data_IF_026747438812
#
_entry.id   IF_026747438812
#
_cell.length_a   1.000
_cell.length_b   1.000
_cell.length_c   1.000
_cell.angle_alpha   90.00
_cell.angle_beta   90.00
_cell.angle_gamma   90.00
#
_symmetry.space_group_name_H-M   'P 1'
#
loop_
_entity.id
_entity.type
_entity.pdbx_description
1 polymer ?
#
# COMPACT_ATOMS: atom_id res chain seq x y z
N UNK A 1 7.39 -12.68 -5.67
CA UNK A 1 8.13 -11.90 -6.02
C UNK A 1 8.28 -10.58 -5.42
N UNK A 2 9.18 -10.45 -4.36
CA UNK A 2 9.54 -8.93 -3.92
C UNK A 2 9.89 -7.81 -4.57
N UNK A 3 11.43 -8.53 -5.19
CA UNK A 3 12.71 -7.14 -5.55
C UNK A 3 12.77 -7.89 -6.74
N UNK A 4 13.01 -6.60 -8.27
CA UNK A 4 13.68 -6.85 -9.13
C UNK A 4 14.57 -6.16 -9.72
N UNK A 5 15.82 -6.42 -9.90
CA UNK A 5 17.06 -5.60 -10.56
C UNK A 5 17.59 -6.63 -12.31
N UNK A 6 17.19 -5.36 -13.23
CA UNK A 6 17.31 -6.34 -14.16
C UNK A 6 18.39 -5.67 -15.08
N UNK A 7 19.05 -4.97 -14.71
CA UNK A 7 20.45 -4.15 -14.68
C UNK A 7 21.61 -3.51 -13.69
N UNK A 8 22.53 -3.52 -13.72
CA UNK A 8 23.39 -2.72 -12.76
C UNK A 8 24.69 -2.66 -13.29
N UNK A 9 25.58 -2.70 -12.45
CA UNK A 9 27.32 -1.89 -12.85
C UNK A 9 27.11 -2.98 -14.04
N UNK A 10 27.11 -3.87 -14.43
CA UNK A 10 27.02 -4.65 -15.56
C UNK A 10 25.52 -5.21 -15.93
N UNK A 11 25.31 -5.59 -17.52
CA UNK A 11 24.31 -6.40 -17.84
C UNK A 11 23.52 -7.50 -17.41
N UNK A 12 24.82 -7.89 -16.71
CA UNK A 12 24.44 -9.70 -15.88
C UNK A 12 24.33 -8.93 -14.21
N UNK A 13 24.27 -7.75 -13.60
CA UNK A 13 23.91 -7.20 -12.12
C UNK A 13 22.59 -7.65 -12.51
N UNK A 14 21.75 -8.85 -12.34
CA UNK A 14 20.55 -8.64 -11.84
C UNK A 14 20.51 -9.53 -11.09
N UNK A 15 18.84 -9.82 -10.52
CA UNK A 15 18.57 -10.73 -9.78
C UNK A 15 17.18 -10.93 -9.25
N UNK A 16 16.53 -11.70 -8.48
CA UNK A 16 15.51 -11.78 -8.52
C UNK A 16 14.97 -11.97 -6.85
N UNK A 17 13.62 -11.78 -6.19
CA UNK A 17 13.74 -11.69 -4.89
C UNK A 17 12.29 -12.28 -4.76
N UNK A 18 12.53 -13.23 -3.72
CA UNK A 18 11.02 -13.73 -3.12
C UNK A 18 10.92 -13.63 -1.89
N UNK A 19 9.92 -13.10 -1.44
CA UNK A 19 9.12 -12.86 -0.28
C UNK A 19 8.00 -13.80 -0.05
N UNK A 20 8.23 -14.79 0.95
CA UNK A 20 7.14 -15.42 1.55
C UNK A 20 6.20 -14.84 2.66
N UNK A 21 5.18 -14.00 2.42
CA UNK A 21 4.05 -14.01 3.48
C UNK A 21 3.12 -14.32 4.20
N UNK A 22 3.49 -15.85 4.55
CA UNK A 22 3.06 -16.95 5.07
C UNK A 22 3.71 -16.79 6.45
N UNK A 23 2.62 -17.48 7.74
CA UNK A 23 3.34 -17.80 8.95
C UNK A 23 3.81 -18.79 8.90
N UNK A 24 4.35 -19.60 7.73
CA UNK A 24 4.69 -20.98 7.49
C UNK A 24 5.54 -20.76 6.38
N UNK A 25 6.64 -22.31 6.90
CA UNK A 25 7.86 -22.03 5.64
C UNK A 25 7.03 -22.64 4.18
N UNK A 26 7.85 -22.40 2.93
CA UNK A 26 7.08 -22.70 1.44
C UNK A 26 8.47 -23.78 1.29
N UNK A 27 8.07 -24.74 0.82
CA UNK A 27 8.78 -25.78 -0.29
C UNK A 27 8.58 -25.11 -1.24
N UNK A 28 10.34 -25.05 -1.93
CA UNK A 28 9.94 -24.85 -3.43
C UNK A 28 11.03 -25.97 -4.65
N UNK A 29 10.05 -26.94 -3.90
CA UNK A 29 10.90 -28.51 -4.47
C UNK A 29 9.45 -28.92 -5.74
N UNK A 30 10.09 -28.99 -6.49
CA UNK A 30 9.63 -29.06 -7.75
C UNK A 30 8.73 -27.77 -8.79
N UNK A 31 9.12 -26.41 -7.40
CA UNK A 31 9.10 -25.66 -8.48
C UNK A 31 10.01 -24.97 -9.46
N UNK A 32 9.37 -23.83 -10.19
CA UNK A 32 10.22 -23.53 -11.25
C UNK A 32 10.30 -21.36 -11.65
N UNK A 33 11.15 -21.27 -11.51
CA UNK A 33 11.75 -19.72 -12.05
C UNK A 33 11.34 -19.74 -13.64
N UNK A 34 10.31 -19.22 -14.58
CA UNK A 34 10.31 -18.93 -15.84
C UNK A 34 10.39 -17.73 -16.16
N UNK A 35 10.87 -17.18 -17.66
CA UNK A 35 11.06 -15.94 -17.78
C UNK A 35 10.62 -15.73 -19.73
N UNK A 36 10.25 -14.98 -19.78
CA UNK A 36 9.98 -14.78 -21.19
C UNK A 36 10.40 -12.93 -21.84
N UNK A 37 11.34 -12.52 -22.38
CA UNK A 37 11.68 -11.51 -23.02
C UNK A 37 10.60 -11.00 -23.57
N UNK A 38 10.49 -9.42 -23.86
CA UNK A 38 9.31 -9.18 -24.39
C UNK A 38 9.55 -9.41 -26.06
N UNK A 39 10.54 -8.93 -26.89
CA UNK A 39 10.89 -9.91 -28.17
C UNK A 39 11.01 -11.10 -28.80
N UNK A 40 10.49 -12.14 -27.60
CA UNK A 40 11.07 -13.59 -27.65
C UNK A 40 9.96 -14.24 -27.19
N UNK A 41 9.60 -14.79 -28.32
CA UNK A 41 8.67 -16.21 -28.37
C UNK A 41 8.66 -17.30 -27.31
N UNK A 42 10.18 -18.18 -27.29
CA UNK A 42 10.50 -18.26 -26.23
C UNK A 42 10.74 -18.35 -25.11
N UNK A 43 10.23 -19.33 -24.05
CA UNK A 43 10.06 -18.91 -22.61
C UNK A 43 12.12 -20.23 -22.17
N UNK A 44 12.37 -19.03 -20.72
CA UNK A 44 13.53 -19.61 -20.65
C UNK A 44 12.72 -20.49 -18.88
N UNK A 45 14.16 -21.50 -18.33
CA UNK A 45 13.88 -21.91 -17.18
C UNK A 45 14.93 -22.07 -16.44
N UNK A 46 14.30 -21.79 -15.13
CA UNK A 46 15.44 -22.48 -14.17
C UNK A 46 14.62 -23.41 -13.07
N UNK A 47 14.89 -24.36 -12.58
CA UNK A 47 13.86 -25.19 -11.33
C UNK A 47 14.74 -24.95 -10.46
N UNK A 48 13.80 -24.94 -9.17
CA UNK A 48 14.40 -24.81 -7.64
C UNK A 48 15.44 -26.33 -7.60
N UNK A 49 16.02 -26.20 -6.40
CA UNK A 49 16.60 -27.26 -5.81
C UNK A 49 15.89 -28.04 -5.04
N UNK A 50 15.57 -28.82 -4.90
CA UNK A 50 14.95 -30.13 -3.88
C UNK A 50 14.57 -29.62 -2.74
N UNK A 51 15.46 -29.31 -1.95
CA UNK A 51 15.86 -28.77 -0.64
C UNK A 51 15.54 -27.15 -0.45
N UNK A 52 15.43 -26.52 -1.39
CA UNK A 52 15.16 -24.88 -1.36
C UNK A 52 14.23 -24.96 -0.85
N UNK A 53 14.09 -23.38 -0.02
CA UNK A 53 12.58 -23.37 0.81
C UNK A 53 12.74 -21.69 1.64
N UNK A 54 11.66 -20.89 1.55
CA UNK A 54 11.53 -20.41 1.77
C UNK A 54 10.99 -19.90 3.47
N UNK A 55 11.91 -19.63 4.50
CA UNK A 55 11.09 -19.66 5.67
C UNK A 55 9.89 -18.98 5.49
N UNK A 56 8.61 -18.89 7.11
CA UNK A 56 8.10 -17.86 6.79
C UNK A 56 8.64 -16.69 7.13
N UNK A 57 7.86 -15.20 6.33
CA UNK A 57 8.18 -13.95 6.76
C UNK A 57 9.68 -13.76 6.25
N UNK A 58 10.06 -14.96 5.21
CA UNK A 58 11.65 -14.28 4.52
C UNK A 58 12.02 -14.74 3.40
N UNK A 59 13.11 -14.20 2.97
CA UNK A 59 13.14 -14.20 1.05
C UNK A 59 14.42 -15.37 0.85
N UNK A 60 13.95 -15.11 -0.59
CA UNK A 60 14.90 -15.85 -1.24
C UNK A 60 15.84 -14.88 -2.52
N UNK A 61 16.60 -15.35 -2.49
CA UNK A 61 17.60 -14.42 -3.58
C UNK A 61 17.75 -15.32 -4.56
N UNK A 62 17.87 -14.78 -5.96
CA UNK A 62 17.71 -15.52 -7.13
C UNK A 62 19.14 -14.42 -7.86
N UNK A 63 20.35 -14.90 -8.31
CA UNK A 63 21.04 -13.96 -8.76
C UNK A 63 21.73 -15.02 -9.67
N UNK A 64 22.31 -13.88 -11.90
CA UNK A 64 23.10 -14.08 -12.12
C UNK A 64 24.18 -14.62 -11.93
N UNK A 65 24.85 -15.62 -12.66
CA UNK A 65 26.55 -15.84 -12.11
C UNK A 65 27.47 -15.02 -11.94
N UNK A 66 26.88 -13.85 -12.93
CA UNK A 66 28.17 -13.08 -13.07
C UNK A 66 27.63 -11.75 -12.12
N UNK A 67 26.31 -11.72 -11.28
CA UNK A 67 26.38 -10.67 -10.35
C UNK A 67 27.57 -10.30 -9.92
N UNK A 68 27.48 -9.13 -10.15
CA UNK A 68 28.99 -8.21 -9.48
C UNK A 68 28.89 -6.94 -8.30
N UNK A 69 27.56 -6.88 -8.16
CA UNK A 69 27.07 -5.79 -6.92
C UNK A 69 27.99 -6.17 -5.36
N UNK A 70 28.63 -5.19 -5.34
CA UNK A 70 29.21 -5.42 -3.87
C UNK A 70 28.31 -5.62 -3.01
N UNK A 71 27.71 -6.93 -2.93
CA UNK A 71 26.39 -6.48 -1.72
C UNK A 71 26.73 -7.75 -0.88
N UNK A 72 26.42 -7.52 0.49
CA UNK A 72 27.04 -7.57 1.40
C UNK A 72 26.50 -8.98 2.13
N UNK A 73 25.10 -9.35 1.20
CA UNK A 73 23.94 -10.32 0.81
C UNK A 73 24.25 -11.79 0.21
N UNK A 74 24.34 -12.75 1.03
CA UNK A 74 24.98 -14.03 -0.54
C UNK A 74 23.84 -14.25 -1.14
N UNK A 75 23.47 -14.84 -2.99
CA UNK A 75 22.33 -15.51 -2.88
C UNK A 75 22.46 -16.65 -2.31
N UNK A 76 20.69 -17.17 -2.05
CA UNK A 76 20.21 -18.32 -1.94
C UNK A 76 20.22 -19.53 -3.11
N UNK A 77 20.24 -18.97 -4.63
CA UNK A 77 20.81 -19.66 -5.73
C UNK A 77 21.37 -18.28 -6.64
N UNK A 78 22.16 -19.22 -6.96
CA UNK A 78 23.00 -18.64 -8.84
C UNK A 78 22.87 -19.48 -9.69
N UNK A 79 22.53 -18.50 -10.68
CA UNK A 79 21.63 -18.87 -11.82
C UNK A 79 22.35 -18.92 -13.65
N UNK A 80 22.46 -19.36 -14.52
CA UNK A 80 23.03 -18.63 -15.69
C UNK A 80 22.03 -18.99 -16.90
N UNK A 81 20.91 -19.02 -16.52
CA UNK A 81 19.77 -19.94 -17.76
C UNK A 81 19.13 -18.52 -18.27
N UNK A 82 18.34 -17.56 -17.36
CA UNK A 82 17.62 -16.68 -17.10
C UNK A 82 18.96 -15.63 -17.26
N UNK A 83 18.53 -14.68 -18.17
CA UNK A 83 19.03 -13.37 -18.37
C UNK A 83 18.06 -12.46 -18.63
N UNK A 84 17.77 -10.86 -18.09
CA UNK A 84 16.56 -10.22 -18.25
C UNK A 84 17.17 -9.57 -18.62
N UNK A 85 15.78 -9.11 -20.02
CA UNK A 85 16.14 -8.23 -21.12
C UNK A 85 15.83 -6.91 -20.28
N UNK A 86 16.62 -5.75 -20.79
CA UNK A 86 17.17 -4.48 -20.48
C UNK A 86 15.69 -3.75 -21.43
N UNK A 87 15.07 -4.15 -22.01
CA UNK A 87 14.16 -4.08 -22.55
C UNK A 87 12.53 -4.06 -22.24
N UNK A 88 12.39 -5.88 -21.71
CA UNK A 88 11.29 -5.88 -21.40
C UNK A 88 11.12 -7.48 -21.26
N UNK A 89 10.34 -7.63 -20.32
CA UNK A 89 9.98 -8.89 -20.08
C UNK A 89 8.94 -9.43 -18.88
N UNK A 90 8.76 -10.70 -18.88
CA UNK A 90 8.14 -11.48 -17.71
C UNK A 90 8.39 -12.04 -17.23
N UNK A 91 8.90 -12.40 -15.89
CA UNK A 91 9.25 -13.62 -14.90
C UNK A 91 8.13 -14.11 -14.38
N UNK A 92 8.24 -15.21 -14.26
CA UNK A 92 6.85 -16.21 -13.30
C UNK A 92 7.55 -17.02 -12.69
N UNK A 93 7.12 -17.18 -11.28
CA UNK A 93 7.31 -18.09 -10.73
C UNK A 93 6.11 -19.59 -10.26
N UNK A 94 6.33 -20.23 -11.01
CA UNK A 94 5.61 -21.58 -11.28
C UNK A 94 5.69 -22.34 -10.33
N UNK A 95 4.75 -23.16 -9.73
CA UNK A 95 4.34 -24.17 -8.54
C UNK A 95 4.85 -25.63 -8.83
N UNK A 96 5.44 -25.92 -10.39
CA UNK A 96 5.67 -27.07 -10.93
C UNK A 96 6.95 -26.77 -12.01
N UNK A 97 7.28 -27.86 -12.21
CA UNK A 97 8.81 -27.30 -13.55
C UNK A 97 8.19 -27.95 -14.62
N UNK A 98 7.03 -27.08 -15.92
CA UNK A 98 6.73 -27.53 -16.91
C UNK A 98 6.87 -26.36 -17.33
N UNK A 99 7.21 -26.42 -18.66
CA UNK A 99 7.30 -25.13 -19.62
C UNK A 99 6.05 -24.44 -19.35
N UNK A 100 5.22 -23.20 -19.12
CA UNK A 100 4.17 -22.17 -19.09
C UNK A 100 4.61 -21.87 -20.57
N UNK A 101 3.11 -22.18 -21.58
CA UNK A 101 2.86 -21.41 -22.86
C UNK A 101 2.69 -20.21 -23.48
N UNK A 102 1.55 -19.60 -22.08
CA UNK A 102 1.08 -18.41 -22.55
C UNK A 102 1.63 -17.49 -21.45
N UNK A 103 1.39 -17.63 -20.32
CA UNK A 103 1.18 -17.18 -19.21
C UNK A 103 0.40 -16.84 -18.14
N UNK A 104 -0.80 -17.73 -18.70
CA UNK A 104 -2.18 -17.90 -17.56
C UNK A 104 -2.21 -18.70 -17.02
N UNK A 105 -1.33 -20.24 -16.92
CA UNK A 105 -1.21 -21.31 -16.71
C UNK A 105 -1.66 -21.18 -14.91
N UNK A 106 -2.88 -22.07 -14.33
CA UNK A 106 -3.34 -21.88 -12.95
C UNK A 106 -1.98 -22.28 -12.34
N UNK A 107 -0.80 -22.92 -12.67
CA UNK A 107 0.37 -23.28 -11.76
C UNK A 107 1.35 -22.04 -11.48
N UNK A 108 1.21 -20.80 -12.45
CA UNK A 108 1.65 -19.72 -11.77
C UNK A 108 0.94 -19.04 -10.41
N UNK A 109 1.98 -19.08 -9.86
CA UNK A 109 1.79 -18.41 -8.19
C UNK A 109 1.51 -17.24 -8.14
N UNK A 110 2.78 -16.11 -9.04
CA UNK A 110 3.30 -14.35 -9.35
C UNK A 110 3.63 -14.94 -10.59
N UNK A 111 3.76 -13.67 -11.20
CA UNK A 111 4.16 -13.07 -12.48
C UNK A 111 4.51 -11.46 -12.60
N UNK A 112 5.83 -11.14 -12.94
CA UNK A 112 6.10 -9.46 -12.85
C UNK A 112 6.48 -9.35 -14.57
N UNK A 113 5.51 -8.78 -14.81
CA UNK A 113 6.17 -7.98 -16.09
C UNK A 113 6.67 -6.59 -16.39
N UNK A 114 7.48 -6.44 -16.69
CA UNK A 114 8.66 -4.91 -16.53
C UNK A 114 8.59 -4.54 -18.32
N UNK A 115 8.76 -3.09 -18.57
CA UNK A 115 9.02 -2.86 -20.14
C UNK A 115 9.09 -1.70 -19.99
N UNK A 116 10.37 -1.03 -21.24
CA UNK A 116 10.57 0.31 -21.55
C UNK A 116 10.37 0.53 -22.89
N UNK A 117 9.21 1.68 -22.39
CA UNK A 117 8.79 2.13 -23.80
C UNK A 117 7.50 2.14 -24.10
N UNK A 118 6.52 2.62 -25.67
CA UNK A 118 5.65 2.34 -25.85
C UNK A 118 5.37 1.16 -26.57
N UNK A 119 4.02 0.26 -26.26
CA UNK A 119 4.02 -1.26 -26.98
C UNK A 119 3.67 -1.15 -28.27
N UNK A 120 4.67 -1.95 -29.40
CA UNK A 120 4.22 -2.57 -30.40
C UNK A 120 3.45 -3.51 -29.91
N UNK A 121 2.83 -4.07 -31.18
CA UNK A 121 1.68 -5.78 -31.44
C UNK A 121 2.51 -6.31 -31.32
N UNK A 122 3.84 -6.53 -31.32
CA UNK A 122 4.72 -7.65 -31.15
C UNK A 122 5.49 -8.05 -29.61
N UNK A 123 5.20 -7.15 -28.82
CA UNK A 123 5.54 -7.27 -27.73
C UNK A 123 4.77 -8.39 -26.74
N UNK A 124 5.72 -9.67 -26.48
CA UNK A 124 5.11 -10.94 -25.65
C UNK A 124 5.27 -10.87 -24.47
N UNK A 125 4.78 -9.98 -23.75
CA UNK A 125 4.59 -9.74 -22.26
C UNK A 125 3.00 -10.12 -21.58
N UNK A 126 3.25 -10.48 -20.46
CA UNK A 126 1.89 -11.33 -19.81
C UNK A 126 2.05 -11.02 -18.70
N UNK A 127 1.85 -9.46 -18.55
CA UNK A 127 1.23 -8.57 -17.70
C UNK A 127 0.20 -8.96 -16.48
N UNK A 128 0.19 -8.93 -15.50
CA UNK A 128 -1.47 -9.01 -15.00
C UNK A 128 -1.88 -8.38 -15.36
N UNK A 129 -2.36 -6.86 -14.71
CA UNK A 129 -3.14 -5.75 -15.24
C UNK A 129 -2.43 -5.36 -16.13
N UNK A 130 -1.44 -4.67 -15.75
CA UNK A 130 -0.36 -3.36 -16.33
C UNK A 130 0.97 -3.41 -15.51
N UNK A 131 2.51 -3.75 -16.52
CA UNK A 131 3.92 -3.85 -16.53
C UNK A 131 4.36 -3.36 -15.42
N UNK A 132 5.31 -2.97 -15.36
CA UNK A 132 6.54 -2.11 -14.47
C UNK A 132 6.53 -1.13 -15.58
N UNK A 133 6.76 0.30 -16.00
CA UNK A 133 7.52 1.08 -16.70
C UNK A 133 9.12 1.56 -15.54
N UNK A 134 9.93 0.80 -16.66
CA UNK A 134 11.62 1.29 -16.59
C UNK A 134 11.84 1.75 -17.02
N UNK A 135 11.33 3.08 -17.46
CA UNK A 135 12.07 4.51 -18.04
C UNK A 135 12.85 4.97 -17.38
N UNK A 136 12.52 5.09 -15.96
CA UNK A 136 13.26 5.68 -15.17
C UNK A 136 14.37 5.20 -14.11
N UNK A 137 14.24 3.69 -14.62
CA UNK A 137 15.40 2.46 -14.25
C UNK A 137 17.15 3.27 -14.24
N UNK A 138 17.64 3.14 -12.53
CA UNK A 138 18.91 3.70 -12.70
C UNK A 138 19.83 3.13 -12.85
N UNK A 139 21.48 2.54 -12.53
CA UNK A 139 22.06 1.90 -12.20
C UNK A 139 21.75 1.11 -11.04
N UNK A 140 22.06 0.44 -11.15
CA UNK A 140 21.77 -0.37 -9.48
C UNK A 140 20.63 -0.33 -8.83
N UNK A 141 19.87 0.07 -9.14
CA UNK A 141 18.65 0.45 -8.61
C UNK A 141 17.57 -0.75 -9.19
N UNK A 142 16.27 -0.71 -8.19
CA UNK A 142 15.48 -2.28 -8.58
C UNK A 142 13.93 -1.22 -8.70
N UNK A 143 13.47 -2.68 -9.04
CA UNK A 143 11.79 -2.18 -8.56
C UNK A 143 11.45 -3.48 -7.26
N UNK A 144 10.40 -2.93 -6.15
CA UNK A 144 10.44 -3.21 -5.13
C UNK A 144 9.06 -3.88 -4.96
N UNK A 145 8.22 -4.30 -4.36
CA UNK A 145 6.86 -4.40 -4.27
C UNK A 145 6.34 -4.28 -3.02
N UNK A 146 5.67 -3.27 -2.91
CA UNK A 146 4.81 -2.76 -2.26
C UNK A 146 4.85 -3.69 -0.31
N UNK A 147 5.05 -3.22 0.70
CA UNK A 147 4.61 -3.91 1.47
C UNK A 147 3.08 -4.23 2.12
N UNK A 148 2.46 -2.93 1.87
CA UNK A 148 1.10 -2.56 2.20
C UNK A 148 0.39 -1.29 0.94
N UNK A 149 -0.67 -1.44 1.04
CA UNK A 149 -1.37 -0.19 0.08
C UNK A 149 -0.91 1.04 -0.02
N UNK A 150 -0.24 1.64 1.09
CA UNK A 150 0.35 2.88 1.50
C UNK A 150 1.94 3.03 1.56
N UNK A 151 2.53 1.65 0.88
CA UNK A 151 3.89 1.93 0.72
C UNK A 151 4.52 2.71 -0.45
N UNK A 152 5.72 3.56 -0.27
CA UNK A 152 5.82 4.23 -1.12
C UNK A 152 7.90 4.38 -1.08
N UNK A 153 8.52 4.42 -2.30
CA UNK A 153 9.63 4.66 -2.18
C UNK A 153 11.17 5.02 -0.87
N UNK A 154 9.89 5.72 0.10
CA UNK A 154 10.39 6.76 1.29
C UNK A 154 10.14 5.78 2.32
N UNK A 155 9.47 5.20 2.19
CA UNK A 155 8.71 4.26 3.38
C UNK A 155 9.55 3.13 3.79
N UNK A 156 10.02 2.33 2.72
CA UNK A 156 10.40 1.42 1.80
C UNK A 156 12.12 1.42 2.41
N UNK A 157 12.68 2.47 2.45
CA UNK A 157 14.13 2.41 2.70
C UNK A 157 14.42 2.00 3.80
N UNK A 158 15.69 1.87 4.30
CA UNK A 158 16.33 1.75 5.29
C UNK A 158 15.88 2.65 6.65
N UNK A 159 15.17 2.60 7.59
CA UNK A 159 14.84 3.74 8.56
C UNK A 159 13.16 3.64 8.21
N UNK A 160 12.76 3.53 7.31
CA UNK A 160 11.42 4.00 6.85
C UNK A 160 10.28 3.10 7.36
N UNK A 161 9.11 3.69 7.41
CA UNK A 161 8.13 3.01 8.38
C UNK A 161 8.15 1.53 7.62
N UNK A 162 7.62 1.50 6.57
CA UNK A 162 7.38 0.19 6.55
C UNK A 162 8.63 -0.62 5.66
N UNK A 163 9.99 -0.79 6.60
CA UNK A 163 10.78 -1.35 5.47
C UNK A 163 10.83 -3.08 6.38
N UNK A 164 9.97 -3.07 7.23
CA UNK A 164 9.93 -4.14 7.81
C UNK A 164 8.94 -5.51 7.77
N UNK A 165 7.73 -4.77 7.00
CA UNK A 165 6.74 -4.96 6.89
C UNK A 165 6.23 -6.11 5.52
N UNK A 166 7.42 -6.57 5.34
CA UNK A 166 7.71 -7.63 4.27
C UNK A 166 6.47 -7.09 2.86
N UNK A 167 7.44 -7.61 1.46
CA UNK A 167 6.85 -7.28 0.10
C UNK A 167 6.08 -7.91 -0.33
N UNK A 168 4.56 -7.84 -0.04
CA UNK A 168 3.71 -9.40 -0.43
C UNK A 168 2.28 -7.97 -1.08
N UNK A 169 2.59 -6.91 -1.01
CA UNK A 169 1.32 -5.79 -1.70
C UNK A 169 0.83 -6.16 -3.30
N UNK A 170 -0.06 -7.20 -3.53
CA UNK A 170 -0.20 -7.83 -4.73
C UNK A 170 -1.63 -7.40 -5.11
N UNK A 171 -2.55 -6.40 -5.79
CA UNK A 171 -3.45 -6.11 -6.50
C UNK A 171 -3.65 -6.50 -8.14
N UNK A 172 -3.02 -7.46 -8.29
CA UNK A 172 -3.19 -8.03 -9.92
C UNK A 172 -2.50 -6.85 -10.61
N UNK A 173 -1.85 -5.89 -10.29
CA UNK A 173 -1.41 -5.10 -10.99
C UNK A 173 0.34 -4.60 -10.93
N UNK A 174 1.40 -4.99 -11.56
CA UNK A 174 2.37 -4.67 -11.81
C UNK A 174 3.10 -3.51 -11.49
N UNK A 175 2.43 -2.59 -12.25
CA UNK A 175 2.37 -0.86 -12.55
C UNK A 175 2.40 -0.32 -10.83
N UNK A 176 1.10 -0.86 -10.32
CA UNK A 176 0.81 0.02 -8.98
C UNK A 176 1.13 -0.69 -7.38
N UNK A 177 1.66 -2.07 -7.86
CA UNK A 177 2.63 -2.81 -6.45
C UNK A 177 3.81 -2.48 -6.86
N UNK A 178 4.78 -1.96 -7.24
CA UNK A 178 6.38 -2.04 -7.04
C UNK A 178 6.39 -0.23 -7.57
N UNK A 179 7.31 -0.06 -6.33
CA UNK A 179 7.84 1.29 -6.52
C UNK A 179 9.61 0.79 -6.82
N UNK A 180 10.10 2.43 -7.67
CA UNK A 180 11.23 2.29 -7.59
C UNK A 180 12.28 2.50 -7.00
N UNK A 181 13.64 1.90 -6.52
CA UNK A 181 14.49 1.81 -5.83
C UNK A 181 15.50 2.47 -6.04
N UNK A 182 16.47 3.36 -6.12
CA UNK A 182 17.39 4.47 -6.63
C UNK A 182 18.86 3.49 -6.15
N UNK A 183 18.49 2.58 -5.30
CA UNK A 183 19.82 1.74 -5.10
C UNK A 183 19.26 0.21 -4.31
N UNK A 184 19.31 -1.14 -5.05
CA UNK A 184 18.68 -2.31 -4.58
C UNK A 184 19.15 -2.61 -3.55
N UNK A 185 18.21 -3.03 -3.00
CA UNK A 185 18.75 -3.29 -0.94
C UNK A 185 18.32 -5.45 -0.93
N UNK A 186 18.80 -6.04 -2.23
CA UNK A 186 18.07 -7.74 -1.84
C UNK A 186 18.93 -8.20 -0.68
N UNK A 187 17.88 -9.08 0.12
CA UNK A 187 17.51 -9.95 1.04
C UNK A 187 17.59 -11.33 0.51
N UNK A 188 17.76 -12.26 1.87
CA UNK A 188 17.79 -13.71 0.99
C UNK A 188 17.26 -14.40 2.73
N UNK A 189 17.35 -15.91 2.74
CA UNK A 189 16.69 -16.56 3.46
C UNK A 189 17.77 -16.40 5.22
N UNK A 190 18.45 -15.58 5.07
CA UNK A 190 19.53 -14.85 6.61
C UNK A 190 19.38 -13.63 6.67
N UNK A 191 18.04 -12.76 5.85
CA UNK A 191 17.74 -11.32 6.45
C UNK A 191 16.95 -12.09 7.55
N UNK A 192 16.57 -10.69 8.22
CA UNK A 192 15.67 -10.22 9.27
C UNK A 192 14.48 -11.19 8.71
N UNK A 193 13.34 -11.01 9.22
CA UNK A 193 12.08 -11.83 9.18
C UNK A 193 11.10 -10.69 9.46
N UNK A 194 10.30 -10.69 8.09
CA UNK A 194 9.38 -9.62 8.43
C UNK A 194 8.20 -9.71 8.54
N UNK A 195 6.91 -9.69 9.26
CA UNK A 195 5.87 -10.17 9.50
C UNK A 195 5.00 -9.20 8.89
N UNK A 196 4.47 -9.46 8.55
CA UNK A 196 3.28 -8.10 7.48
C UNK A 196 2.25 -8.22 8.37
N UNK A 197 2.02 -8.51 9.57
CA UNK A 197 1.36 -8.34 10.71
C UNK A 197 1.55 -7.34 11.73
N UNK A 198 2.97 -7.15 11.99
CA UNK A 198 3.88 -6.16 12.96
C UNK A 198 4.31 -5.35 12.25
N UNK A 199 3.52 -4.36 13.00
CA UNK A 199 4.20 -2.49 13.03
C UNK A 199 5.64 -2.51 14.07
N UNK A 200 6.46 -2.31 13.23
CA UNK A 200 7.82 -2.23 14.71
C UNK A 200 7.86 -0.75 13.92
N UNK A 201 7.15 -0.46 16.02
CA UNK A 201 7.74 0.46 16.90
C UNK A 201 8.86 0.59 16.46
N UNK A 202 9.85 1.70 16.05
CA UNK A 202 11.03 1.67 16.24
C UNK A 202 10.76 2.85 18.11
N UNK A 203 11.53 2.12 18.98
CA UNK A 203 11.92 3.00 19.92
C UNK A 203 13.40 3.83 19.85
N UNK A 204 13.33 5.19 19.65
CA UNK A 204 14.43 6.02 19.64
C UNK A 204 15.58 5.38 20.29
N UNK A 205 16.74 4.72 19.79
CA UNK A 205 18.05 4.62 20.75
C UNK A 205 18.48 5.73 21.10
N UNK A 206 18.13 6.30 22.47
CA UNK A 206 19.09 7.54 23.09
C UNK A 206 20.26 6.85 23.14
N UNK A 207 21.57 7.55 22.57
CA UNK A 207 22.59 7.40 22.92
C UNK A 207 22.40 8.32 23.80
N UNK A 208 22.78 7.89 25.61
CA UNK A 208 23.17 8.59 26.88
C UNK A 208 24.54 9.06 26.61
N UNK A 209 25.15 10.18 26.53
CA UNK A 209 26.10 11.15 27.07
C UNK A 209 26.11 11.45 27.88
N UNK A 210 27.14 10.69 28.76
CA UNK A 210 27.33 11.41 30.18
C UNK A 210 27.71 13.26 30.39
N UNK A 211 26.96 14.16 30.48
CA UNK A 211 27.23 15.25 31.27
C UNK A 211 26.82 16.07 32.23
N UNK A 212 26.43 16.01 33.32
CA UNK A 212 25.60 16.91 34.24
C UNK A 212 26.13 18.33 33.78
N UNK A 213 25.12 19.62 33.49
CA UNK A 213 24.59 20.91 34.31
C UNK A 213 23.31 21.19 34.34
N UNK A 214 22.88 21.74 35.56
CA UNK A 214 21.60 22.27 36.16
C UNK A 214 20.68 23.24 35.21
N UNK A 215 20.19 23.20 34.85
CA UNK A 215 19.07 24.33 34.27
C UNK A 215 17.51 24.16 34.70
N UNK A 216 16.03 24.61 34.81
CA UNK A 216 15.01 24.11 35.06
C UNK A 216 14.33 24.23 34.01
N UNK A 217 13.46 23.07 34.06
CA UNK A 217 12.42 22.61 33.14
C UNK A 217 12.26 23.62 31.95
N UNK A 218 12.13 23.67 30.84
CA UNK A 218 10.65 24.08 29.89
C UNK A 218 9.92 23.15 29.77
N UNK A 219 8.64 23.68 29.82
CA UNK A 219 7.51 23.14 29.19
C UNK A 219 7.63 22.52 27.89
N UNK A 220 7.07 20.94 27.96
CA UNK A 220 6.66 20.46 26.89
C UNK A 220 6.67 20.81 25.41
N UNK A 221 7.67 21.41 25.04
CA UNK A 221 7.43 21.28 23.36
C UNK A 221 6.91 20.21 22.67
N UNK A 222 6.17 20.15 21.44
CA UNK A 222 5.81 19.08 20.77
C UNK A 222 6.63 18.75 19.68
N UNK A 223 6.79 17.04 19.78
CA UNK A 223 7.93 16.74 18.54
C UNK A 223 7.23 17.57 17.17
N UNK A 224 8.26 17.94 16.67
CA UNK A 224 7.65 17.77 14.91
C UNK A 224 6.69 16.86 14.32
N UNK A 225 5.83 17.69 13.87
CA UNK A 225 5.04 16.42 13.28
C UNK A 225 5.60 16.39 11.52
N UNK A 226 5.87 15.48 11.39
CA UNK A 226 6.38 14.97 9.96
C UNK A 226 5.49 14.76 9.24
N UNK A 227 4.79 15.83 8.48
CA UNK A 227 3.93 15.76 7.34
C UNK A 227 4.14 14.97 6.06
N UNK A 228 3.90 13.79 5.93
CA UNK A 228 4.33 13.26 4.59
C UNK A 228 3.27 14.05 3.71
N UNK A 229 4.25 14.67 2.50
CA UNK A 229 3.13 15.18 1.53
C UNK A 229 3.65 13.83 0.58
N UNK A 230 2.61 13.35 0.09
CA UNK A 230 2.10 12.70 -1.05
C UNK A 230 2.57 13.61 -2.15
N UNK A 231 3.12 13.48 -3.51
CA UNK A 231 3.32 14.24 -4.40
C UNK A 231 1.93 13.92 -5.27
N UNK A 232 1.43 14.62 -6.29
CA UNK A 232 0.12 14.55 -7.04
C UNK A 232 0.00 13.74 -7.62
N UNK A 233 -1.45 12.72 -7.66
CA UNK A 233 -2.56 12.14 -8.58
C UNK A 233 -3.38 13.37 -8.90
N UNK A 234 -2.82 14.01 -10.64
CA UNK A 234 -4.32 14.35 -11.31
C UNK A 234 -5.46 13.37 -11.48
N UNK A 235 -6.09 13.28 -10.56
CA UNK A 235 -7.73 12.94 -10.19
C UNK A 235 -8.58 14.01 -11.44
N UNK A 236 -8.43 13.56 -12.50
CA UNK A 236 -9.50 14.35 -13.72
C UNK A 236 -10.72 14.05 -12.72
N UNK A 237 -11.65 15.13 -12.18
CA UNK A 237 -12.47 15.28 -12.10
C UNK A 237 -13.33 15.92 -13.27
N UNK A 238 -14.27 15.10 -13.91
CA UNK A 238 -15.53 15.36 -14.96
C UNK A 238 -16.19 16.77 -14.36
N UNK A 239 -15.42 17.91 -14.78
CA UNK A 239 -16.50 19.13 -14.80
C UNK A 239 -15.76 20.36 -13.93
N UNK A 240 -14.46 20.66 -14.35
CA UNK A 240 -13.61 21.74 -14.51
C UNK A 240 -14.30 22.75 -13.11
N UNK A 241 -13.39 23.29 -11.99
CA UNK A 241 -12.38 23.93 -11.73
C UNK A 241 -12.15 24.34 -10.31
N UNK A 242 -10.08 24.40 -10.49
CA UNK A 242 -9.37 24.74 -9.79
C UNK A 242 -8.95 23.10 -8.91
N UNK A 243 -7.77 22.46 -8.96
CA UNK A 243 -7.10 21.83 -8.23
C UNK A 243 -6.95 22.53 -6.76
N UNK A 244 -8.25 21.94 -5.81
CA UNK A 244 -7.86 22.41 -4.28
C UNK A 244 -8.15 21.82 -2.91
N UNK A 245 -7.88 20.55 -3.11
CA UNK A 245 -7.74 19.55 -2.52
C UNK A 245 -6.14 18.75 -2.83
N UNK A 246 -5.54 19.03 -1.30
CA UNK A 246 -4.47 18.04 -1.17
C UNK A 246 -4.69 16.88 -0.67
N UNK A 247 -4.33 15.77 -1.67
CA UNK A 247 -4.65 14.29 -1.64
C UNK A 247 -3.66 13.47 -1.22
N UNK A 248 -2.99 14.71 -0.48
CA UNK A 248 -0.99 13.73 -0.28
C UNK A 248 -1.53 14.03 1.25
N UNK A 249 -2.37 14.35 1.65
CA UNK A 249 -2.59 14.29 3.36
C UNK A 249 -3.80 13.30 3.98
N UNK A 250 -4.17 12.65 2.54
CA UNK A 250 -5.49 11.89 2.77
C UNK A 250 -5.16 10.88 2.75
N UNK A 251 -6.04 9.97 4.02
CA UNK A 251 -6.60 8.40 4.09
C UNK A 251 -7.69 8.37 4.07
N UNK A 252 -7.58 7.64 3.10
CA UNK A 252 -8.99 7.02 2.94
C UNK A 252 -10.09 6.00 3.91
N UNK A 253 -11.29 6.26 4.28
CA UNK A 253 -11.74 5.13 5.04
C UNK A 253 -11.88 3.89 4.24
N UNK A 254 -11.19 3.02 4.82
CA UNK A 254 -11.42 1.55 4.40
C UNK A 254 -12.41 0.90 4.11
N UNK A 255 -12.44 0.20 3.16
CA UNK A 255 -13.87 -0.70 2.92
C UNK A 255 -14.22 -1.65 4.11
N UNK A 256 -14.99 -1.94 4.51
CA UNK A 256 -15.52 -2.13 5.36
C UNK A 256 -16.17 -3.96 5.35
N UNK A 257 -15.06 -4.47 5.44
CA UNK A 257 -15.68 -6.20 4.93
C UNK A 257 -15.58 -7.29 6.94
N UNK A 258 -16.19 -7.53 7.46
CA UNK A 258 -15.92 -8.71 8.12
C UNK A 258 -15.84 -7.55 9.57
N UNK A 259 -15.15 -7.67 10.97
CA UNK A 259 -14.84 -6.97 11.45
C UNK A 259 -13.58 -5.77 11.12
N UNK A 260 -13.72 -4.85 10.84
CA UNK A 260 -12.69 -3.65 10.95
C UNK A 260 -12.65 -2.49 11.87
N UNK A 261 -11.07 -2.51 12.69
CA UNK A 261 -11.17 -0.86 13.91
C UNK A 261 -10.09 -0.52 12.60
N UNK A 262 -10.92 1.52 12.75
CA UNK A 262 -9.93 2.12 12.69
C UNK A 262 -8.80 2.52 13.18
N UNK A 263 -7.33 3.34 12.63
CA UNK A 263 -6.42 3.63 13.85
C UNK A 263 -6.75 4.86 15.15
N UNK A 264 -6.67 4.57 15.94
CA UNK A 264 -6.93 6.13 17.39
C UNK A 264 -6.36 7.43 16.82
N UNK A 265 -6.65 8.59 16.34
CA UNK A 265 -6.37 9.91 16.01
C UNK A 265 -6.26 9.94 15.08
N UNK A 266 -6.85 9.17 14.05
CA UNK A 266 -6.73 9.49 12.29
C UNK A 266 -7.51 9.93 11.78
N UNK A 267 -7.26 11.13 11.28
CA UNK A 267 -8.24 11.58 10.28
C UNK A 267 -8.84 10.87 8.62
N UNK A 268 -10.10 10.44 8.56
CA UNK A 268 -10.29 8.73 7.44
C UNK A 268 -11.20 9.89 6.75
N UNK A 269 -11.05 9.66 5.29
CA UNK A 269 -11.84 10.26 4.03
C UNK A 269 -12.95 9.86 2.96
N UNK A 270 -14.35 10.57 3.07
CA UNK A 270 -15.31 9.71 2.30
C UNK A 270 -15.83 10.55 1.35
N UNK A 271 -15.23 10.07 0.49
CA UNK A 271 -15.60 10.94 -1.09
C UNK A 271 -16.62 10.16 -2.25
N UNK A 272 -16.94 8.67 -2.29
CA UNK A 272 -17.17 8.19 -3.20
C UNK A 272 -18.96 8.13 -3.10
N UNK A 273 -19.28 8.66 -4.54
CA UNK A 273 -21.01 8.70 -4.45
C UNK A 273 -21.99 7.62 -3.47
N UNK A 274 -21.26 6.48 -3.23
CA UNK A 274 -22.53 5.61 -2.60
C UNK A 274 -21.58 5.98 -1.16
N UNK A 275 -21.28 6.58 -0.55
CA UNK A 275 -20.75 6.75 0.71
C UNK A 275 -20.02 5.90 1.31
N UNK A 276 -19.70 5.95 2.43
CA UNK A 276 -19.53 4.40 2.89
C UNK A 276 -20.68 3.95 3.94
N UNK A 277 -20.05 2.06 3.50
CA UNK A 277 -21.31 1.20 4.09
C UNK A 277 -21.18 0.19 5.21
N UNK A 278 -21.09 -0.16 6.10
CA UNK A 278 -20.96 -1.12 6.80
C UNK A 278 -21.98 -1.96 6.14
N UNK A 279 -21.75 -3.26 5.85
CA UNK A 279 -23.17 -3.96 5.63
C UNK A 279 -23.27 -5.30 6.50
N UNK A 280 -24.38 -5.78 6.30
CA UNK A 280 -24.82 -6.84 7.60
C UNK A 280 -23.82 -7.68 7.54
N UNK A 281 -23.54 -7.87 9.12
CA UNK A 281 -22.57 -8.89 9.56
C UNK A 281 -21.20 -8.65 9.03
N UNK A 282 -20.71 -7.14 9.09
CA UNK A 282 -19.62 -6.49 9.51
C UNK A 282 -19.71 -5.87 10.25
N UNK A 283 -18.23 -5.26 10.69
CA UNK A 283 -18.34 -4.69 12.11
C UNK A 283 -17.72 -3.44 12.03
N UNK A 284 -17.88 -1.79 12.13
CA UNK A 284 -16.77 -1.01 12.31
C UNK A 284 -16.26 -0.69 13.91
N UNK A 285 -15.35 -0.83 14.06
CA UNK A 285 -14.77 -0.16 15.45
C UNK A 285 -14.06 1.10 15.13
N UNK A 286 -14.73 2.18 15.76
CA UNK A 286 -13.94 3.59 15.79
C UNK A 286 -12.90 3.91 17.52
N UNK A 287 -12.00 4.17 17.55
CA UNK A 287 -11.03 3.87 18.71
C UNK A 287 -11.31 5.86 18.94
N UNK A 288 -11.02 6.02 20.28
CA UNK A 288 -10.99 7.36 20.37
C UNK A 288 -9.98 8.30 19.61
N UNK A 289 -10.25 10.08 19.47
CA UNK A 289 -9.58 10.73 18.75
C UNK A 289 -9.99 10.52 16.75
N UNK A 290 -10.62 9.43 16.57
CA UNK A 290 -10.76 9.51 15.51
C UNK A 290 -11.71 10.22 14.43
N UNK A 291 -11.66 11.24 13.52
CA UNK A 291 -12.00 12.22 12.47
C UNK A 291 -12.74 11.44 11.68
N UNK A 292 -13.99 11.26 11.07
CA UNK A 292 -14.18 10.60 10.15
C UNK A 292 -14.80 12.16 8.99
N UNK A 293 -14.27 12.62 8.13
CA UNK A 293 -14.59 14.03 6.98
C UNK A 293 -15.53 13.74 5.93
N UNK A 294 -16.13 13.60 5.42
CA UNK A 294 -17.15 13.69 4.14
C UNK A 294 -17.09 14.86 3.28
N UNK A 295 -17.06 14.46 1.93
CA UNK A 295 -17.36 15.16 1.30
C UNK A 295 -18.63 15.57 0.62
N UNK A 296 -18.10 16.29 -0.90
CA UNK A 296 -20.05 15.74 -1.30
C UNK A 296 -19.49 15.18 -2.77
N UNK A 297 -20.06 15.02 -3.46
CA UNK A 297 -20.29 14.35 -4.72
C UNK A 297 -20.63 15.31 -5.95
N UNK A 298 -19.95 15.64 -6.45
CA UNK A 298 -20.38 16.70 -7.77
C UNK A 298 -20.35 16.12 -9.17
N UNK A 299 -21.49 16.27 -9.86
CA UNK A 299 -21.28 15.79 -11.21
C UNK A 299 -22.00 17.47 -11.75
N UNK A 300 -21.75 17.48 -13.31
CA UNK A 300 -21.73 18.63 -14.11
C UNK A 300 -21.47 19.83 -13.83
N UNK A 301 -21.19 19.85 -12.39
CA UNK A 301 -21.20 21.21 -11.82
C UNK A 301 -22.17 22.15 -11.09
N UNK A 302 -23.31 21.62 -11.53
CA UNK A 302 -24.86 21.97 -10.57
C UNK A 302 -25.80 20.83 -9.98
N UNK A 303 -24.93 19.42 -9.96
CA UNK A 303 -25.42 18.27 -8.99
C UNK A 303 -24.71 18.33 -7.98
N UNK A 304 -25.12 18.41 -6.64
CA UNK A 304 -24.69 17.78 -5.48
C UNK A 304 -25.00 17.26 -4.42
N UNK A 305 -24.57 16.07 -4.36
CA UNK A 305 -24.99 15.21 -3.77
C UNK A 305 -24.70 14.97 -2.10
N UNK A 306 -25.42 15.06 -0.85
CA UNK A 306 -24.52 14.85 0.39
C UNK A 306 -24.02 13.83 0.22
N UNK A 307 -22.48 13.14 1.11
CA UNK A 307 -22.56 12.27 1.23
C UNK A 307 -22.83 11.34 2.62
N UNK A 308 -23.29 10.21 2.66
CA UNK A 308 -23.35 9.73 3.81
C UNK A 308 -22.66 8.49 4.33
N UNK A 309 -22.47 7.97 5.80
CA UNK A 309 -22.68 6.82 6.10
C UNK A 309 -23.37 5.76 5.96
N UNK A 310 -23.55 4.47 5.55
CA UNK A 310 -24.62 3.86 5.78
C UNK A 310 -24.46 2.64 6.68
N UNK A 311 -25.15 2.36 7.59
CA UNK A 311 -24.93 1.58 8.41
C UNK A 311 -25.87 0.54 8.73
N UNK A 312 -25.75 -0.91 8.34
CA UNK A 312 -25.99 -2.13 7.72
C UNK A 312 -26.02 -3.11 9.23
N UNK A 313 -24.88 -3.25 9.39
CA UNK A 313 -24.24 -4.27 9.97
C UNK A 313 -23.83 -3.60 11.66
N UNK A 314 -22.79 -3.72 12.15
CA UNK A 314 -22.67 -3.32 13.54
C UNK A 314 -21.69 -2.55 13.40
N UNK A 315 -21.51 -1.55 14.59
CA UNK A 315 -21.47 -0.35 14.31
C UNK A 315 -20.29 -0.12 15.75
N UNK A 316 -19.01 0.48 16.73
CA UNK A 316 -18.88 0.22 17.91
C UNK A 316 -17.80 1.49 17.68
N UNK A 317 -18.05 2.88 18.76
CA UNK A 317 -17.36 3.80 18.32
C UNK A 317 -17.12 3.99 20.20
N UNK A 318 -15.46 4.11 20.03
CA UNK A 318 -15.15 4.28 21.42
C UNK A 318 -14.08 5.69 21.84
N UNK A 319 -14.93 6.57 21.75
CA UNK A 319 -14.34 7.44 22.43
C UNK A 319 -14.23 7.90 24.03
N UNK A 320 -13.70 9.16 24.28
CA UNK A 320 -13.14 9.53 25.55
C UNK A 320 -13.96 11.04 25.61
N UNK A 321 -13.89 11.64 26.51
CA UNK A 321 -14.27 12.82 27.14
C UNK A 321 -13.21 13.92 26.69
N UNK A 322 -12.05 13.70 26.69
CA UNK A 322 -10.71 14.14 26.37
C UNK A 322 -10.44 13.69 25.06
N UNK A 323 -10.88 13.00 23.86
CA UNK A 323 -10.70 12.57 23.19
C UNK A 323 -11.77 12.18 22.06
N UNK A 324 -12.54 13.09 21.92
CA UNK A 324 -14.06 12.54 21.13
C UNK A 324 -13.99 12.15 19.76
N UNK A 325 -14.49 10.83 19.37
CA UNK A 325 -14.51 10.54 17.88
C UNK A 325 -15.13 11.39 16.97
N UNK A 326 -14.86 12.33 15.78
CA UNK A 326 -15.77 13.01 15.45
C UNK A 326 -16.01 13.30 14.38
N UNK A 327 -17.11 13.17 13.24
CA UNK A 327 -17.59 13.18 12.11
C UNK A 327 -18.20 14.78 11.16
N UNK A 328 -17.40 15.00 10.45
CA UNK A 328 -17.50 16.08 10.26
C UNK A 328 -17.46 16.56 8.57
N UNK A 329 -17.20 17.58 7.97
CA UNK A 329 -17.07 18.02 6.18
C UNK A 329 -15.60 17.72 6.02
N UNK A 330 -15.40 17.85 4.96
CA UNK A 330 -13.67 18.04 4.48
C UNK A 330 -13.22 19.41 4.72
N UNK A 331 -14.44 20.50 4.79
CA UNK A 331 -14.43 21.75 5.03
C UNK A 331 -13.78 21.88 6.18
N UNK A 332 -13.96 21.11 7.10
CA UNK A 332 -14.01 21.90 9.24
C UNK A 332 -12.08 21.59 8.83
N UNK A 333 -11.63 22.26 9.13
CA UNK A 333 -10.50 22.88 9.11
C UNK A 333 -9.71 22.79 11.09
N UNK A 334 -11.08 22.80 11.70
CA UNK A 334 -10.96 22.62 13.16
C UNK A 334 -10.69 21.24 14.10
N UNK A 335 -11.13 20.54 12.97
CA UNK A 335 -11.14 19.06 13.42
C UNK A 335 -10.25 18.30 12.41
N UNK A 336 -9.48 17.33 12.51
CA UNK A 336 -8.44 16.55 11.69
C UNK A 336 -7.59 17.33 11.33
N UNK A 337 -7.05 16.50 10.32
CA UNK A 337 -6.30 17.23 9.57
C UNK A 337 -7.05 17.92 8.12
N UNK A 338 -6.39 19.11 7.39
CA UNK A 338 -6.91 19.96 6.41
C UNK A 338 -5.94 19.77 5.08
N UNK A 339 -7.13 19.26 4.19
CA UNK A 339 -6.97 18.97 3.21
C UNK A 339 -7.54 19.69 1.84
N UNK A 340 -8.87 20.46 2.32
CA UNK A 340 -8.83 21.78 0.85
C UNK A 340 -8.20 22.39 0.94
N UNK A 341 -7.19 23.48 -0.12
CA UNK A 341 -6.31 24.56 0.03
C UNK A 341 -7.33 25.69 -0.40
N UNK A 342 -8.81 25.69 -0.46
CA UNK A 342 -9.63 26.45 -1.07
C UNK A 342 -10.87 26.69 0.25
N UNK A 343 -10.31 28.21 0.76
CA UNK A 343 -10.97 29.09 1.79
C UNK A 343 -12.59 29.27 1.65
N UNK A 344 -12.95 27.53 2.14
CA UNK A 344 -14.35 27.87 2.16
C UNK A 344 -15.33 27.03 3.20
N UNK A 345 -15.48 28.24 4.37
CA UNK A 345 -16.09 27.64 5.74
C UNK A 345 -17.26 26.81 5.80
N UNK A 346 -17.16 25.62 6.54
CA UNK A 346 -18.07 24.36 6.42
C UNK A 346 -19.40 24.90 6.89
N UNK A 347 -20.46 24.21 6.37
CA UNK A 347 -22.25 25.00 6.64
C UNK A 347 -22.72 23.92 6.52
N UNK A 348 -23.82 23.89 7.42
CA UNK A 348 -24.68 22.52 7.73
C UNK A 348 -25.38 22.31 6.62
N UNK A 349 -25.55 20.96 6.69
CA UNK A 349 -25.71 20.54 5.60
C UNK A 349 -24.84 19.82 4.62
N UNK A 350 -23.14 19.88 4.57
CA UNK A 350 -21.88 19.65 4.18
C UNK A 350 -22.01 18.31 3.92
N UNK A 351 -22.31 17.68 4.71
CA UNK A 351 -22.35 16.04 4.27
C UNK A 351 -23.68 15.65 5.04
N UNK A 352 -24.48 14.59 4.53
CA UNK A 352 -25.66 13.62 4.98
C UNK A 352 -26.10 13.49 6.19
N UNK A 353 -25.46 12.21 6.65
CA UNK A 353 -25.81 11.78 8.00
C UNK A 353 -25.19 10.26 8.17
N UNK A 354 -25.38 9.82 9.48
CA UNK A 354 -24.56 8.80 9.69
C UNK A 354 -26.25 8.23 9.90
N UNK A 355 -26.60 7.28 8.25
CA UNK A 355 -27.79 6.61 8.46
C UNK A 355 -27.73 5.03 8.63
N UNK A 356 -28.36 5.00 10.14
CA UNK A 356 -28.55 3.71 11.06
C UNK A 356 -29.69 2.66 10.91
N UNK A 357 -29.32 2.28 9.64
CA UNK A 357 -30.30 0.67 8.96
C UNK A 357 -29.81 -0.40 9.62
N UNK A 358 -29.37 -0.64 10.53
CA UNK A 358 -29.04 -2.01 11.13
C UNK A 358 -30.17 -2.98 11.33
N UNK A 359 -29.56 -4.18 10.94
CA UNK A 359 -30.40 -5.42 11.13
C UNK A 359 -30.74 -6.22 12.58
N UNK A 360 -31.85 -7.03 12.55
CA UNK A 360 -31.66 -7.64 13.79
C UNK A 360 -30.13 -8.61 14.39
N UNK A 361 -30.06 -8.24 15.45
CA UNK A 361 -28.95 -8.53 15.68
C UNK A 361 -27.32 -8.42 15.89
N UNK A 362 -27.57 -7.13 14.89
CA UNK A 362 -26.60 -5.87 15.13
C UNK A 362 -26.54 -5.17 15.91
N UNK A 363 -25.26 -4.63 16.38
CA UNK A 363 -24.91 -3.73 17.85
C UNK A 363 -24.66 -2.66 17.51
N UNK A 364 -25.20 -1.42 17.72
CA UNK A 364 -24.71 0.14 17.73
C UNK A 364 -24.39 0.48 19.17
N UNK A 365 -22.98 0.72 19.50
CA UNK A 365 -22.37 1.46 20.56
C UNK A 365 -21.86 2.84 19.88
N UNK A 366 -22.00 3.66 20.87
CA UNK A 366 -21.89 5.22 20.50
C UNK A 366 -21.18 5.75 21.80
N UNK A 367 -19.97 6.43 21.94
CA UNK A 367 -19.59 6.85 23.23
C UNK A 367 -18.58 8.03 22.68
N UNK A 368 -19.05 9.08 23.34
CA UNK A 368 -18.03 10.50 23.46
C UNK A 368 -18.03 10.87 22.04
N UNK A 369 -19.02 11.17 21.01
CA UNK A 369 -18.63 11.58 19.58
C UNK A 369 -19.73 12.63 19.69
N UNK A 370 -18.98 13.48 18.42
CA UNK A 370 -19.44 14.49 18.11
C UNK A 370 -19.84 14.91 16.60
N UNK A 371 -20.83 15.30 16.32
CA UNK A 371 -21.13 15.03 14.41
C UNK A 371 -21.47 16.82 14.26
N UNK A 372 -20.70 17.60 13.55
CA UNK A 372 -20.40 18.58 12.82
C UNK A 372 -20.89 18.23 11.40
N UNK A 373 -21.72 19.79 11.24
CA UNK A 373 -21.98 20.12 10.24
C UNK A 373 -22.98 19.27 8.85
N UNK A 374 -23.75 18.24 9.44
CA UNK A 374 -24.72 17.21 8.94
C UNK A 374 -25.52 17.79 8.60
N UNK A 375 -26.82 17.50 8.19
CA UNK A 375 -28.00 17.04 8.07
C UNK A 375 -28.56 17.83 6.32
N UNK A 376 -27.63 17.29 5.60
CA UNK A 376 -28.03 17.36 4.03
C UNK A 376 -29.52 16.29 3.65
N UNK A 377 -30.54 17.18 3.38
CA UNK A 377 -32.04 16.25 3.24
C UNK A 377 -31.90 15.17 2.92
N UNK A 378 -31.51 14.00 3.75
CA UNK A 378 -32.53 13.11 2.27
C UNK A 378 -34.00 12.10 3.66
N UNK A 379 -34.80 12.34 3.71
CA UNK A 379 -35.32 11.80 4.33
C UNK A 379 -35.77 10.53 5.19
N UNK A 380 -35.46 10.37 6.24
CA UNK A 380 -35.22 9.03 7.05
C UNK A 380 -34.44 9.84 8.21
N UNK A 381 -34.74 10.05 9.58
CA UNK A 381 -34.31 9.57 10.68
C UNK A 381 -32.90 9.83 11.12
N UNK A 382 -32.43 11.68 10.95
CA UNK A 382 -31.19 11.83 11.65
C UNK A 382 -30.98 11.62 12.99
N UNK A 383 -29.78 11.00 13.37
CA UNK A 383 -29.27 11.15 14.68
C UNK A 383 -27.71 12.05 14.45
#
# INVERSE_FOLDING_TARGET
MSEIQIDGETASDEFIEIYNPNDHDISLDGWSLQYRGSGSASFKKKNFLSDAKIKKYSFYLIVHKNYSASTTMPADMVQSTISLSGVGGTVFLVRDNIFIINGEENTISDKVAYYNGEKSGDDWLSPETFEIDIAELLEGGSFERKSNASSTSESMIKGGLNQFEGNAYDTDNNKNDFILREASQPQNTNAAQEDPGIQHYFEPEILLDDKNESEPEPEPQEPPKNYLSCESLIYEDHNNTQGQVDYTKRIDLPEIKGTVTLDANTTYYVDDLNGARIPVGAKLIIPEGVVIKFGRWRWGGWMNFPISMHVEGSLEINGSVSNPVIFTTFRDDEHGEAIDISDTSPAPGDWGALQIDSGNGETIKVQNTKFFYAGANEGSGNV
#
